data_IF_439246180670
#
_entry.id   IF_439246180670
#
_cell.length_a   1.000
_cell.length_b   1.000
_cell.length_c   1.000
_cell.angle_alpha   90.00
_cell.angle_beta   90.00
_cell.angle_gamma   90.00
#
_symmetry.space_group_name_H-M   'P 1'
#
loop_
_entity.id
_entity.type
_entity.pdbx_description
1 polymer ?
#
# COMPACT_ATOMS: atom_id res chain seq x y z
N UNK A 1 10.28 -22.48 10.92
CA UNK A 1 8.16 -22.97 10.90
C UNK A 1 7.49 -21.89 11.74
N UNK A 2 7.72 -21.51 13.23
CA UNK A 2 6.85 -20.64 14.36
C UNK A 2 6.64 -19.40 13.46
N UNK A 3 7.52 -18.61 13.93
CA UNK A 3 7.55 -17.46 12.96
C UNK A 3 6.96 -17.19 11.71
N UNK A 4 6.55 -17.86 10.76
CA UNK A 4 5.62 -17.71 9.52
C UNK A 4 4.22 -18.18 10.00
N UNK A 5 3.82 -18.80 10.65
CA UNK A 5 2.65 -19.08 11.20
C UNK A 5 2.57 -18.24 12.21
N UNK A 6 2.80 -17.40 12.89
CA UNK A 6 2.57 -16.30 13.60
C UNK A 6 2.48 -15.01 12.60
N UNK A 7 3.31 -15.30 12.21
CA UNK A 7 3.08 -13.83 10.77
C UNK A 7 1.48 -14.01 10.38
N UNK A 8 1.15 -15.22 9.62
CA UNK A 8 -0.13 -15.23 9.04
C UNK A 8 -1.09 -15.15 9.61
N UNK A 9 -0.97 -15.54 10.81
CA UNK A 9 -1.90 -15.23 12.15
C UNK A 9 -2.28 -14.03 12.41
N UNK A 10 -1.53 -13.11 12.30
CA UNK A 10 -0.87 -11.45 12.60
C UNK A 10 -1.42 -11.02 11.58
N UNK A 11 -1.52 -11.29 10.39
CA UNK A 11 -1.65 -10.79 8.83
C UNK A 11 -3.33 -10.91 8.49
N UNK A 12 -4.06 -12.44 9.09
CA UNK A 12 -5.30 -12.60 9.04
C UNK A 12 -6.29 -11.74 10.22
N UNK A 13 -5.57 -12.09 12.04
CA UNK A 13 -6.62 -11.01 12.47
C UNK A 13 -6.49 -9.45 12.22
N UNK A 14 -5.86 -9.10 11.14
CA UNK A 14 -5.55 -7.74 10.91
C UNK A 14 -6.39 -7.47 10.28
N UNK A 15 -6.76 -8.10 9.05
CA UNK A 15 -7.85 -8.32 8.36
C UNK A 15 -9.36 -8.63 8.41
N UNK A 16 -9.19 -9.20 9.32
CA UNK A 16 -10.78 -9.53 10.29
C UNK A 16 -11.49 -8.49 11.05
N UNK A 17 -10.22 -8.13 11.80
CA UNK A 17 -10.57 -6.84 12.42
C UNK A 17 -10.93 -5.55 11.61
N UNK A 18 -10.21 -4.93 10.67
CA UNK A 18 -10.73 -4.19 10.06
C UNK A 18 -12.05 -4.28 9.34
N UNK A 19 -12.32 -5.45 8.62
CA UNK A 19 -13.39 -6.20 8.28
C UNK A 19 -14.80 -5.93 9.33
N UNK A 20 -14.75 -6.33 10.22
CA UNK A 20 -15.54 -6.24 11.18
C UNK A 20 -15.96 -4.56 11.80
N UNK A 21 -14.96 -3.74 11.51
CA UNK A 21 -15.52 -2.19 12.09
C UNK A 21 -15.28 -1.55 10.37
N UNK A 22 -15.89 -2.36 9.45
CA UNK A 22 -16.70 -1.97 7.96
C UNK A 22 -15.37 -1.06 7.28
N UNK A 23 -14.30 -1.24 7.68
CA UNK A 23 -13.09 -0.88 6.32
C UNK A 23 -13.28 -1.86 5.21
N UNK A 24 -12.96 -0.95 4.21
CA UNK A 24 -12.72 -1.54 2.46
C UNK A 24 -11.46 -1.77 2.56
N UNK A 25 -10.88 -2.82 2.21
CA UNK A 25 -9.82 -3.28 1.65
C UNK A 25 -9.54 -2.40 0.42
N UNK A 26 -8.35 -1.84 0.55
CA UNK A 26 -7.74 -1.38 -0.77
C UNK A 26 -6.21 -1.32 -1.09
N UNK A 27 -5.78 -1.83 -2.69
CA UNK A 27 -4.60 -2.32 -2.74
C UNK A 27 -3.99 -0.90 -3.57
N UNK A 28 -2.77 0.17 -3.11
CA UNK A 28 -2.40 1.26 -3.87
C UNK A 28 -1.28 0.58 -4.78
N UNK A 29 -1.16 1.14 -5.75
CA UNK A 29 0.13 0.77 -6.73
C UNK A 29 1.43 0.72 -6.07
N UNK A 30 2.09 -0.47 -6.25
CA UNK A 30 3.35 0.01 -5.29
C UNK A 30 4.38 0.33 -6.85
N UNK A 31 4.43 0.93 -7.81
CA UNK A 31 5.01 1.52 -8.76
C UNK A 31 4.67 3.23 -8.95
N UNK A 32 4.52 4.12 -8.98
CA UNK A 32 4.36 5.55 -9.28
C UNK A 32 5.49 5.83 -9.65
N UNK A 33 4.39 6.75 -10.78
CA UNK A 33 5.32 7.62 -11.73
C UNK A 33 6.10 9.06 -11.22
N UNK A 34 5.54 9.45 -9.94
CA UNK A 34 5.86 10.58 -9.24
C UNK A 34 7.34 10.12 -8.47
N UNK A 35 8.10 10.88 -8.55
CA UNK A 35 9.17 11.22 -7.86
C UNK A 35 8.92 12.09 -7.35
N UNK A 36 9.21 13.06 -6.14
CA UNK A 36 8.66 13.64 -5.66
C UNK A 36 10.45 14.76 -5.87
N UNK A 37 10.46 15.93 -6.55
CA UNK A 37 11.46 16.63 -6.60
C UNK A 37 12.44 16.67 -5.65
N UNK A 38 13.44 15.93 -5.90
CA UNK A 38 14.74 15.66 -4.95
C UNK A 38 15.12 14.62 -3.99
N UNK A 39 14.16 13.19 -4.36
CA UNK A 39 14.80 12.08 -4.10
C UNK A 39 15.51 11.35 -4.15
N UNK A 40 16.82 11.27 -3.52
CA UNK A 40 17.50 10.56 -3.43
C UNK A 40 18.08 8.86 -3.39
N UNK A 41 16.71 8.55 -2.56
CA UNK A 41 16.47 7.18 -1.70
C UNK A 41 15.42 6.36 -2.03
N UNK A 42 15.34 6.89 -3.67
CA UNK A 42 13.86 5.97 -4.41
C UNK A 42 14.78 5.09 -5.10
N UNK A 43 14.11 3.45 -5.39
CA UNK A 43 14.19 2.22 -5.60
C UNK A 43 13.70 2.69 -7.44
N UNK A 44 14.62 3.51 -8.46
CA UNK A 44 13.96 3.42 -10.00
C UNK A 44 14.20 2.07 -10.52
N UNK A 45 12.69 1.47 -11.33
CA UNK A 45 12.55 0.88 -12.55
C UNK A 45 12.13 1.42 -14.01
N UNK A 46 12.93 0.69 -14.77
CA UNK A 46 12.06 1.16 -16.09
C UNK A 46 10.87 0.34 -16.29
N UNK A 47 9.80 0.77 -16.28
CA UNK A 47 8.17 0.78 -16.67
C UNK A 47 8.09 1.22 -18.46
N UNK A 48 8.51 0.21 -19.03
CA UNK A 48 8.66 0.16 -20.33
C UNK A 48 9.18 0.95 -21.04
N UNK A 49 8.87 2.53 -21.60
CA UNK A 49 9.51 3.65 -22.19
C UNK A 49 9.14 4.63 -21.23
N UNK A 50 8.74 4.08 -20.11
CA UNK A 50 8.88 5.49 -18.81
C UNK A 50 9.86 4.90 -17.88
N UNK A 51 10.24 5.92 -16.93
CA UNK A 51 11.09 5.54 -15.49
C UNK A 51 9.93 5.49 -14.30
N UNK A 52 9.81 4.47 -13.84
CA UNK A 52 9.20 4.49 -12.46
C UNK A 52 9.95 4.15 -11.19
N UNK A 53 9.13 4.27 -10.00
CA UNK A 53 9.69 3.86 -9.28
C UNK A 53 9.01 3.43 -8.34
N UNK A 54 9.54 2.51 -7.03
CA UNK A 54 8.27 1.70 -5.69
C UNK A 54 8.46 2.84 -5.01
N UNK A 55 6.97 2.95 -4.75
CA UNK A 55 6.38 3.57 -3.73
C UNK A 55 6.79 3.41 -2.42
N UNK A 56 7.09 4.05 -1.69
CA UNK A 56 7.50 4.03 0.27
C UNK A 56 6.21 4.15 0.71
N UNK A 57 5.16 4.81 0.28
CA UNK A 57 3.88 4.65 1.05
C UNK A 57 2.53 4.73 0.15
N UNK A 58 1.72 3.84 0.23
CA UNK A 58 0.06 4.25 -0.33
C UNK A 58 -0.73 5.24 -0.08
N UNK A 59 0.08 6.36 1.24
CA UNK A 59 -0.97 7.19 1.61
C UNK A 59 -2.07 8.13 0.60
N UNK A 60 -1.00 8.88 -0.64
CA UNK A 60 -1.82 9.92 -1.12
C UNK A 60 -3.10 8.79 -1.97
N UNK A 61 -3.07 7.68 -2.66
CA UNK A 61 -3.94 6.97 -3.21
C UNK A 61 -5.00 6.30 -1.90
N UNK A 62 -4.29 6.39 -1.06
CA UNK A 62 -5.42 6.12 0.41
C UNK A 62 -6.17 6.96 1.09
N UNK A 63 -5.73 8.54 0.61
CA UNK A 63 -6.31 9.71 0.89
C UNK A 63 -7.62 9.54 -0.16
N UNK A 64 -7.42 9.14 -1.16
CA UNK A 64 -8.16 9.53 -2.70
C UNK A 64 -9.41 8.31 -2.33
N UNK A 65 -9.21 7.47 -1.70
CA UNK A 65 -9.60 5.98 -1.58
C UNK A 65 -10.73 6.26 -0.22
N UNK A 66 -10.18 7.02 0.89
CA UNK A 66 -11.26 7.51 1.76
C UNK A 66 -11.56 8.80 1.49
N UNK A 67 -11.99 9.42 0.68
CA UNK A 67 -12.79 10.59 0.12
C UNK A 67 -14.02 9.53 -0.83
N UNK A 68 -13.82 8.42 -1.34
CA UNK A 68 -14.76 7.73 -2.02
C UNK A 68 -15.34 6.47 -1.85
N UNK A 69 -14.80 6.15 -0.63
CA UNK A 69 -14.78 4.68 0.15
C UNK A 69 -15.07 4.72 1.90
N UNK A 70 -15.00 6.18 2.16
CA UNK A 70 -15.04 6.21 3.90
C UNK A 70 -14.05 5.31 4.56
N UNK A 71 -14.21 4.40 5.32
CA UNK A 71 -13.41 3.77 6.10
C UNK A 71 -12.41 2.59 4.98
N UNK A 72 -10.90 2.99 4.98
CA UNK A 72 -10.28 2.16 4.25
C UNK A 72 -8.67 1.73 4.62
N UNK A 73 -8.55 0.58 4.73
CA UNK A 73 -7.16 0.14 4.62
C UNK A 73 -6.30 -0.99 4.44
N UNK A 74 -5.30 -1.01 4.37
CA UNK A 74 -4.03 -1.41 2.96
C UNK A 74 -3.42 -2.30 3.45
#
# INVERSE_FOLDING_TARGET
HAIMKIRNEIIRATYEFFHQEGFVKVDPPILTGSAPEGTTELFATKYFDEDAYLSQSGQLYMEAAAMALGKVFS
#
